data_IF_314280389271
#
_entry.id   IF_314280389271
#
_cell.length_a   1.000
_cell.length_b   1.000
_cell.length_c   1.000
_cell.angle_alpha   90.00
_cell.angle_beta   90.00
_cell.angle_gamma   90.00
#
_symmetry.space_group_name_H-M   'P 1'
#
loop_
_entity.id
_entity.type
_entity.pdbx_description
1 polymer ?
#
# COMPACT_ATOMS: atom_id res chain seq x y z
N UNK A 1 18.90 -17.17 -1.95
CA UNK A 1 17.79 -16.72 -1.96
C UNK A 1 17.10 -15.36 -1.07
N UNK A 2 17.49 -15.27 0.07
CA UNK A 2 17.18 -14.17 1.07
C UNK A 2 17.80 -13.00 0.85
N UNK A 3 18.97 -13.16 0.38
CA UNK A 3 19.96 -11.66 0.04
C UNK A 3 19.18 -11.19 -1.39
N UNK A 4 18.54 -11.52 -2.35
CA UNK A 4 17.70 -11.54 -3.96
C UNK A 4 16.11 -10.82 -2.84
N UNK A 5 15.76 -11.49 -1.88
CA UNK A 5 14.14 -11.33 -1.75
C UNK A 5 14.49 -9.66 -0.69
N UNK A 6 15.67 -9.54 0.26
CA UNK A 6 16.20 -8.13 0.98
C UNK A 6 16.30 -7.03 -0.47
N UNK A 7 17.01 -7.60 -1.23
CA UNK A 7 17.22 -6.46 -2.61
C UNK A 7 16.18 -5.98 -3.32
N UNK A 8 14.55 -7.10 -3.66
CA UNK A 8 13.87 -6.52 -4.14
C UNK A 8 12.76 -5.65 -2.84
N UNK A 9 12.91 -6.26 -1.91
CA UNK A 9 12.11 -5.65 -0.25
C UNK A 9 12.51 -3.72 -0.37
N UNK A 10 14.22 -3.73 -0.62
CA UNK A 10 14.84 -2.30 -0.59
C UNK A 10 14.54 -1.77 -2.19
N UNK A 11 14.54 -2.34 -3.07
CA UNK A 11 14.10 -1.50 -4.52
C UNK A 11 12.34 -0.77 -4.36
N UNK A 12 11.80 -1.87 -3.93
CA UNK A 12 9.76 -1.24 -3.67
C UNK A 12 9.72 -0.32 -2.73
N UNK A 13 10.95 -0.45 -1.60
CA UNK A 13 10.59 0.64 -0.14
C UNK A 13 11.33 1.65 -0.71
N UNK A 14 12.28 1.83 -1.66
CA UNK A 14 13.05 3.15 -3.06
C UNK A 14 12.10 3.79 -3.41
N UNK A 15 11.28 2.88 -4.31
CA UNK A 15 10.25 3.54 -5.57
C UNK A 15 9.01 3.95 -5.11
N UNK A 16 8.78 3.49 -4.21
CA UNK A 16 7.56 4.11 -3.00
C UNK A 16 7.90 5.25 -2.81
N UNK A 17 9.29 5.32 -1.81
CA UNK A 17 9.60 6.38 -1.59
C UNK A 17 9.75 7.44 -2.29
N UNK A 18 10.39 7.26 -3.14
CA UNK A 18 10.61 8.58 -4.84
C UNK A 18 9.67 8.57 -5.27
N UNK A 19 8.53 8.29 -5.06
CA UNK A 19 7.36 8.46 -5.81
C UNK A 19 6.34 9.40 -5.38
N UNK A 20 5.42 10.02 -6.15
CA UNK A 20 4.67 10.92 -5.63
C UNK A 20 3.32 10.17 -4.42
N UNK A 21 3.26 8.83 -3.91
CA UNK A 21 2.57 8.24 -3.14
C UNK A 21 2.87 8.96 -1.96
N UNK A 22 4.01 8.90 -1.59
CA UNK A 22 4.30 9.83 -0.53
C UNK A 22 4.10 10.62 0.06
N UNK A 23 2.99 11.38 -0.67
CA UNK A 23 1.73 12.94 -0.88
C UNK A 23 0.67 11.93 -0.13
N UNK A 24 0.42 11.06 -0.31
CA UNK A 24 -1.23 10.59 0.08
C UNK A 24 -1.18 9.12 1.14
N UNK A 25 0.17 8.82 1.51
CA UNK A 25 0.95 7.90 2.45
C UNK A 25 2.03 7.72 2.96
N UNK A 26 1.65 7.37 4.35
CA UNK A 26 3.63 7.15 5.01
C UNK A 26 3.47 5.26 4.76
N UNK A 27 4.96 5.46 4.29
CA UNK A 27 5.18 4.01 4.85
C UNK A 27 5.33 3.57 5.78
N UNK A 28 4.85 2.78 6.31
CA UNK A 28 5.52 1.62 7.60
C UNK A 28 6.18 0.63 7.34
N UNK A 29 7.16 0.13 7.63
CA UNK A 29 8.16 -1.02 7.66
C UNK A 29 9.44 -0.37 7.48
N UNK A 30 10.73 -1.43 7.72
CA UNK A 30 12.11 -1.43 7.67
C UNK A 30 11.94 -1.63 6.16
N UNK A 31 13.33 -0.87 5.19
CA UNK A 31 13.45 -1.15 4.01
C UNK A 31 13.63 -2.81 3.28
N UNK A 32 14.65 -3.34 4.30
CA UNK A 32 14.92 -4.94 3.93
C UNK A 32 13.50 -5.77 4.12
N UNK A 33 12.51 -5.09 4.74
CA UNK A 33 11.24 -6.34 5.35
C UNK A 33 10.79 -6.69 3.93
N UNK A 34 9.93 -7.33 3.86
CA UNK A 34 9.52 -8.15 2.08
C UNK A 34 8.15 -7.29 2.32
N UNK A 35 6.89 -7.05 3.34
CA UNK A 35 6.05 -6.54 3.62
C UNK A 35 6.10 -4.88 4.24
N UNK A 36 5.47 -4.14 3.16
CA UNK A 36 5.40 -2.85 3.04
C UNK A 36 3.87 -2.61 4.01
N UNK A 37 3.53 -1.77 4.28
CA UNK A 37 2.56 -1.03 5.06
C UNK A 37 2.07 0.38 4.60
N UNK A 38 1.09 0.78 3.95
CA UNK A 38 0.64 2.48 3.17
C UNK A 38 -0.28 2.62 4.30
N UNK A 39 -0.30 3.48 4.79
CA UNK A 39 -1.26 4.87 5.69
C UNK A 39 -1.84 5.60 5.29
N UNK A 40 -3.25 5.80 5.63
CA UNK A 40 -3.13 7.58 4.63
C UNK A 40 -2.72 8.50 5.92
N UNK A 41 -2.05 9.34 5.01
CA UNK A 41 -1.49 10.34 5.97
C UNK A 41 -2.61 10.96 6.35
N UNK A 42 -3.75 11.55 5.72
CA UNK A 42 -4.88 12.33 6.70
C UNK A 42 -5.62 11.56 7.65
N UNK A 43 -4.68 12.17 9.04
CA UNK A 43 -5.30 11.53 10.14
C UNK A 43 -6.84 12.13 10.39
N UNK A 44 -7.48 12.96 9.77
CA UNK A 44 -8.87 13.34 9.82
C UNK A 44 -10.04 12.47 9.45
N UNK A 45 -9.71 11.82 8.42
CA UNK A 45 -10.78 10.84 8.31
C UNK A 45 -10.68 9.44 9.12
N UNK A 46 -12.13 9.11 9.36
CA UNK A 46 -12.60 8.17 10.48
C UNK A 46 -12.08 6.73 10.13
N UNK A 47 -11.63 6.15 11.05
CA UNK A 47 -10.95 4.60 10.57
C UNK A 47 -12.06 3.67 9.53
N UNK A 48 -13.71 3.62 9.87
CA UNK A 48 -14.48 3.01 8.79
C UNK A 48 -14.23 3.84 7.28
N UNK A 49 -14.04 5.18 7.38
CA UNK A 49 -14.05 5.79 6.47
C UNK A 49 -12.77 5.56 5.65
N UNK A 50 -11.32 5.29 6.22
CA UNK A 50 -9.97 5.32 5.94
C UNK A 50 -10.30 3.68 5.07
N UNK A 51 -10.81 2.62 6.01
CA UNK A 51 -11.32 1.37 5.38
C UNK A 51 -11.79 1.09 4.10
N UNK A 52 -12.91 1.85 4.22
CA UNK A 52 -13.44 1.83 2.09
C UNK A 52 -12.48 2.38 1.43
N UNK A 53 -11.95 3.53 1.35
CA UNK A 53 -10.62 4.62 0.92
C UNK A 53 -10.00 3.29 0.36
N UNK A 54 -9.30 2.53 1.11
CA UNK A 54 -8.53 1.65 1.27
C UNK A 54 -8.83 0.97 0.49
N UNK A 55 -9.99 0.12 0.94
CA UNK A 55 -11.00 -0.91 -0.30
C UNK A 55 -10.89 -0.72 -1.55
N UNK A 56 -11.59 0.87 -2.05
CA UNK A 56 -11.19 1.19 -3.18
C UNK A 56 -10.59 1.08 -4.26
N UNK A 57 -9.26 1.23 -3.16
CA UNK A 57 -7.68 1.39 -3.89
C UNK A 57 -7.04 -0.07 -4.38
N UNK A 58 -7.72 -0.46 -3.59
CA UNK A 58 -7.03 -2.15 -3.68
C UNK A 58 -7.96 -2.77 -4.66
N UNK A 59 -9.43 -2.61 -4.56
CA UNK A 59 -10.16 -2.73 -5.79
C UNK A 59 -9.97 -2.37 -7.44
N UNK A 60 -9.65 -1.41 -7.28
CA UNK A 60 -8.92 -0.68 -8.42
C UNK A 60 -7.60 -1.37 -8.85
N UNK A 61 -6.48 -1.86 -8.02
CA UNK A 61 -5.59 -1.84 -8.68
C UNK A 61 -5.63 -3.79 -9.03
N UNK A 62 -6.89 -4.08 -8.38
CA UNK A 62 -6.83 -5.50 -8.16
C UNK A 62 -7.84 -5.99 -10.14
N UNK A 63 -8.24 -4.59 -10.54
CA UNK A 63 -8.93 -4.57 -12.02
C UNK A 63 -8.25 -4.27 -12.67
N UNK A 64 -6.43 -3.47 -12.52
CA UNK A 64 -6.01 -3.16 -13.40
C UNK A 64 -4.78 -4.28 -13.34
N UNK A 65 -5.68 -6.16 -12.93
CA UNK A 65 -4.07 -6.39 -12.85
C UNK A 65 -3.17 -6.44 -11.56
N UNK A 66 -2.88 -5.58 -10.81
CA UNK A 66 -2.10 -5.60 -9.90
C UNK A 66 -2.91 -6.07 -8.38
N UNK A 67 -2.21 -7.17 -7.67
CA UNK A 67 -2.59 -7.75 -6.56
C UNK A 67 -2.54 -7.55 -5.61
N UNK A 68 -2.87 -6.64 -5.00
CA UNK A 68 -2.66 -6.41 -3.51
C UNK A 68 -3.83 -6.31 -2.31
N UNK A 69 -3.43 -6.34 -0.96
CA UNK A 69 -4.74 -6.19 -0.30
C UNK A 69 -4.48 -5.49 0.81
N UNK A 70 -6.06 -4.90 1.66
CA UNK A 70 -5.89 -4.30 2.51
C UNK A 70 -5.50 -5.07 4.13
N UNK A 71 -4.98 -4.50 4.97
CA UNK A 71 -4.81 -5.48 6.33
C UNK A 71 -5.88 -5.46 7.05
N UNK A 72 -5.96 -6.88 7.37
CA UNK A 72 -7.55 -7.49 8.13
C UNK A 72 -7.10 -7.33 9.67
N UNK A 73 -8.36 -7.19 10.52
CA UNK A 73 -8.13 -6.87 11.87
C UNK A 73 -9.60 -7.26 12.23
N UNK A 74 -9.37 -7.79 13.78
CA UNK A 74 -10.28 -8.02 14.37
C UNK A 74 -11.27 -7.19 15.32
N UNK A 75 -11.99 -6.39 14.99
CA UNK A 75 -12.48 -4.98 15.30
C UNK A 75 -13.03 -5.10 16.69
N UNK A 76 -13.56 -6.43 16.89
CA UNK A 76 -14.18 -6.15 18.48
C UNK A 76 -13.25 -7.07 19.14
N UNK A 77 -12.34 -7.45 18.91
CA UNK A 77 -11.54 -8.32 19.66
C UNK A 77 -10.53 -7.64 19.59
N UNK A 78 -9.63 -6.82 19.09
CA UNK A 78 -8.06 -6.28 19.69
C UNK A 78 -8.64 -5.27 20.92
N UNK A 79 -7.60 -5.30 21.94
CA UNK A 79 -7.57 -4.26 22.76
C UNK A 79 -7.25 -3.17 22.18
N UNK A 80 -6.34 -2.83 21.28
CA UNK A 80 -5.85 -1.92 20.62
C UNK A 80 -6.11 -2.12 19.20
N UNK A 81 -6.92 -1.01 18.50
CA UNK A 81 -7.63 -1.56 16.39
C UNK A 81 -6.49 -1.08 16.64
N UNK A 82 -5.41 -1.89 15.31
CA UNK A 82 -4.53 -1.27 14.47
C UNK A 82 -5.03 -0.45 13.61
N UNK A 83 -4.16 0.85 13.03
CA UNK A 83 -4.43 1.68 11.83
C UNK A 83 -4.45 0.58 10.72
N UNK A 84 -5.72 1.27 9.76
CA UNK A 84 -5.77 0.79 8.53
C UNK A 84 -4.90 0.62 7.60
N UNK A 85 -4.21 0.16 6.63
CA UNK A 85 -2.99 -0.24 5.73
C UNK A 85 -3.57 -0.85 4.40
N UNK A 86 -2.68 -0.42 3.51
CA UNK A 86 -2.17 -1.68 2.41
C UNK A 86 -1.19 -2.33 2.81
N UNK A 87 -1.22 -3.66 2.40
CA UNK A 87 0.23 -4.46 2.47
C UNK A 87 0.14 -4.46 1.08
N UNK A 88 2.03 -4.57 0.86
CA UNK A 88 2.21 -4.53 -0.29
C UNK A 88 3.52 -5.53 0.13
N UNK A 89 3.35 -6.61 -0.81
CA UNK A 89 4.54 -7.77 -0.40
C UNK A 89 5.39 -8.01 -2.32
N UNK A 90 6.91 -8.10 -1.33
CA UNK A 90 7.93 -8.76 -2.42
C UNK A 90 8.32 -10.10 -2.30
N UNK A 91 8.43 -10.26 -3.73
CA UNK A 91 9.47 -11.49 -3.67
C UNK A 91 10.54 -11.84 -4.53
N UNK A 92 11.14 -12.85 -4.73
CA UNK A 92 12.41 -13.07 -5.34
C UNK A 92 11.79 -12.90 -6.84
N UNK A 93 11.12 -12.70 -7.19
CA UNK A 93 10.87 -12.69 -8.66
C UNK A 93 10.42 -11.92 -9.17
N UNK A 94 9.86 -10.71 -8.03
CA UNK A 94 9.61 -9.43 -8.55
C UNK A 94 10.19 -8.42 -9.18
N UNK A 95 10.23 -7.58 -10.61
CA UNK A 95 10.89 -7.12 -11.03
C UNK A 95 10.41 -5.77 -10.71
N UNK A 96 11.52 -4.92 -11.77
CA UNK A 96 11.52 -3.36 -11.32
C UNK A 96 10.38 -3.07 -12.27
N UNK A 97 10.14 -3.62 -13.58
CA UNK A 97 9.06 -3.11 -14.42
C UNK A 97 7.21 -3.57 -13.36
N UNK A 98 7.22 -4.56 -13.02
CA UNK A 98 6.44 -4.84 -12.36
C UNK A 98 6.03 -3.76 -11.06
N UNK A 99 7.44 -3.69 -10.31
CA UNK A 99 7.57 -2.27 -8.97
C UNK A 99 6.72 -0.94 -10.01
N UNK A 100 7.34 -0.56 -11.14
CA UNK A 100 6.55 0.92 -11.64
C UNK A 100 5.47 0.39 -12.39
N UNK A 101 4.62 -0.40 -12.47
CA UNK A 101 3.92 -0.77 -12.91
C UNK A 101 2.60 -0.31 -11.53
N UNK A 102 2.87 -1.09 -10.72
CA UNK A 102 2.41 -1.25 -9.04
C UNK A 102 2.34 -0.09 -8.30
N UNK A 103 3.53 1.24 -8.98
CA UNK A 103 3.69 2.53 -8.20
C UNK A 103 2.29 3.26 -9.03
N UNK A 104 2.72 2.94 -10.69
CA UNK A 104 1.85 3.77 -11.39
C UNK A 104 -0.26 3.59 -11.23
N UNK A 105 -0.47 2.44 -11.12
CA UNK A 105 -1.54 1.79 -10.62
C UNK A 105 -2.12 2.70 -9.49
N UNK A 106 -1.10 2.26 -8.49
CA UNK A 106 -1.55 3.00 -7.26
C UNK A 106 -1.65 4.77 -7.22
N UNK A 107 -0.61 5.20 -7.98
CA UNK A 107 -1.33 6.81 -8.22
C UNK A 107 -2.36 6.87 -8.99
N UNK A 108 -2.79 6.45 -10.09
CA UNK A 108 -4.05 5.89 -10.91
C UNK A 108 -5.31 5.83 -9.33
N UNK A 109 -5.25 4.73 -9.04
CA UNK A 109 -6.32 4.59 -8.01
C UNK A 109 -6.81 5.76 -6.91
N UNK A 110 -5.52 6.19 -6.61
CA UNK A 110 -5.86 7.98 -5.96
C UNK A 110 -6.65 8.53 -6.55
N UNK A 111 -6.21 9.12 -7.22
CA UNK A 111 -6.77 10.14 -7.86
C UNK A 111 -8.30 9.15 -7.96
N UNK A 112 -8.46 8.68 -9.04
CA UNK A 112 -10.38 7.93 -8.62
C UNK A 112 -10.38 8.15 -7.55
N UNK A 113 -10.13 7.32 -6.84
CA UNK A 113 -10.66 7.35 -5.46
C UNK A 113 -10.94 8.62 -4.48
N UNK A 114 -10.20 9.47 -4.70
CA UNK A 114 -9.99 10.78 -3.87
C UNK A 114 -10.93 11.89 -4.25
N UNK A 115 -11.16 11.52 -5.56
CA UNK A 115 -11.46 12.81 -6.70
C UNK A 115 -13.14 12.99 -5.89
N UNK A 116 -13.62 11.53 -5.92
CA UNK A 116 -15.16 11.75 -5.49
C UNK A 116 -15.47 12.12 -4.29
N UNK A 117 -14.84 13.64 -3.86
CA UNK A 117 -14.94 14.14 -2.53
C UNK A 117 -15.36 15.72 -3.28
N UNK A 118 -15.30 15.85 -4.41
CA UNK A 118 -15.80 17.37 -4.97
C UNK A 118 -16.87 17.87 -5.36
#
# INVERSE_FOLDING_TARGET
MLVKLRERSTSLHKSIHNSQLTKHFTLGSDATSPLKHLYLIDKSISYTEQQKILKKIVDYCISEGVAITTAAYLSDREYKIPTPSIRLLTSIKTTDEEIDSLINTLLQAVNVSIIQKV
#
